data_IF_418706360462
#
_entry.id   IF_418706360462
#
_cell.length_a   1.000
_cell.length_b   1.000
_cell.length_c   1.000
_cell.angle_alpha   90.00
_cell.angle_beta   90.00
_cell.angle_gamma   90.00
#
_symmetry.space_group_name_H-M   'P 1'
#
loop_
_entity.id
_entity.type
_entity.pdbx_description
1 polymer ?
#
# COMPACT_ATOMS: atom_id res chain seq x y z
N UNK A 1 -2.78 -26.26 -9.21
CA UNK A 1 -2.29 -24.51 -10.24
C UNK A 1 -2.52 -23.30 -8.90
N UNK A 2 -1.88 -22.63 -9.06
CA UNK A 2 -1.83 -21.99 -6.73
C UNK A 2 -2.13 -20.61 -7.48
N UNK A 3 -3.80 -19.98 -7.73
CA UNK A 3 -4.71 -18.95 -8.26
C UNK A 3 -4.88 -17.90 -7.15
N UNK A 4 -4.12 -16.46 -6.71
CA UNK A 4 -5.07 -16.36 -5.32
C UNK A 4 -6.37 -16.34 -5.18
N UNK A 5 -6.97 -16.15 -4.49
CA UNK A 5 -8.40 -16.31 -4.54
C UNK A 5 -8.97 -15.14 -3.15
N UNK A 6 -7.96 -14.72 -2.63
CA UNK A 6 -8.42 -12.91 -1.87
C UNK A 6 -7.11 -12.38 -2.54
N UNK A 7 -7.15 -11.23 -2.94
CA UNK A 7 -6.07 -9.60 -2.66
C UNK A 7 -6.98 -8.74 -1.44
N UNK A 8 -5.39 -7.96 -0.50
CA UNK A 8 -5.61 -7.09 0.00
C UNK A 8 -5.19 -5.89 -1.09
N UNK A 9 -6.23 -4.74 -1.71
CA UNK A 9 -5.87 -3.91 -2.87
C UNK A 9 -5.57 -2.48 -2.54
N UNK A 10 -5.95 -2.37 -1.29
CA UNK A 10 -5.72 -1.17 -0.65
C UNK A 10 -5.80 -0.69 0.41
N UNK A 11 -5.37 0.39 1.52
CA UNK A 11 -4.65 1.47 0.74
C UNK A 11 -3.33 1.67 0.73
N UNK A 12 -2.43 2.26 0.22
CA UNK A 12 -1.21 2.40 0.63
C UNK A 12 -0.78 3.40 1.66
N UNK A 13 -0.15 2.72 2.49
CA UNK A 13 0.12 4.09 3.34
C UNK A 13 -1.43 3.51 4.95
N UNK A 14 -2.03 2.60 4.80
CA UNK A 14 -3.00 1.90 5.63
C UNK A 14 -2.76 0.63 6.71
N UNK A 15 -1.72 0.19 6.55
CA UNK A 15 -1.79 -0.78 7.12
C UNK A 15 -1.53 -2.03 6.63
N UNK A 16 -1.56 -2.17 4.86
CA UNK A 16 -0.91 -3.27 4.45
C UNK A 16 -0.36 -4.40 4.73
N UNK A 17 0.97 -3.59 4.85
CA UNK A 17 2.24 -4.69 5.21
C UNK A 17 2.27 -5.38 7.02
N UNK A 18 1.26 -4.29 7.73
CA UNK A 18 1.00 -5.05 9.40
C UNK A 18 -0.28 -6.71 8.98
N UNK A 19 -0.78 -5.95 7.69
CA UNK A 19 -1.79 -7.09 7.54
C UNK A 19 -1.22 -8.47 6.74
N UNK A 20 -0.02 -8.06 5.90
CA UNK A 20 0.44 -9.45 5.50
C UNK A 20 1.66 -9.93 6.57
N UNK A 21 1.97 -9.31 7.37
CA UNK A 21 2.63 -10.29 8.10
C UNK A 21 2.11 -10.54 9.25
N UNK A 22 0.72 -10.17 9.61
CA UNK A 22 -0.12 -11.37 10.46
C UNK A 22 -0.52 -12.21 9.66
N UNK A 23 -1.07 -12.02 8.58
CA UNK A 23 -1.83 -13.22 7.89
C UNK A 23 -0.70 -14.49 7.72
N UNK A 24 0.11 -13.91 7.13
CA UNK A 24 1.50 -14.95 6.98
C UNK A 24 1.90 -16.16 7.58
N UNK A 25 1.51 -15.98 9.34
CA UNK A 25 1.65 -16.47 10.77
C UNK A 25 0.60 -18.27 9.88
N UNK A 26 -0.81 -17.48 9.45
CA UNK A 26 -1.59 -19.01 9.62
C UNK A 26 -1.30 -20.00 8.50
N UNK A 27 -1.04 -21.10 9.08
CA UNK A 27 -0.50 -22.58 7.75
C UNK A 27 -1.92 -22.44 6.82
N UNK A 28 -2.84 -22.00 6.68
CA UNK A 28 -3.80 -22.11 5.59
C UNK A 28 -4.02 -20.78 4.99
N UNK A 29 -2.47 -20.01 4.77
CA UNK A 29 -2.98 -18.88 4.27
C UNK A 29 -1.24 -18.61 3.61
N UNK A 30 -1.50 -19.09 1.89
CA UNK A 30 -0.27 -18.39 1.49
C UNK A 30 0.00 -17.08 0.94
N UNK A 31 0.78 -16.53 1.10
CA UNK A 31 1.47 -15.02 0.55
C UNK A 31 2.78 -15.15 -0.09
N UNK A 32 2.94 -14.67 -0.95
CA UNK A 32 4.21 -14.54 -1.77
C UNK A 32 5.48 -14.03 -1.02
N UNK A 33 6.16 -14.63 -0.66
CA UNK A 33 7.33 -14.71 -0.28
C UNK A 33 8.52 -13.74 -0.31
N UNK A 34 9.11 -14.14 -1.74
CA UNK A 34 10.00 -13.43 -2.61
C UNK A 34 9.90 -11.39 -2.61
N UNK A 35 8.65 -11.71 -2.52
CA UNK A 35 7.97 -9.69 -2.98
C UNK A 35 6.56 -9.64 -2.77
N UNK A 36 6.34 -9.09 -1.94
CA UNK A 36 4.89 -8.67 -1.12
C UNK A 36 4.01 -8.09 -1.96
N UNK A 37 4.65 -7.27 -2.91
CA UNK A 37 3.90 -6.52 -3.76
C UNK A 37 4.39 -6.74 -5.06
N UNK A 38 3.40 -7.35 -5.70
CA UNK A 38 4.05 -7.94 -7.10
C UNK A 38 3.44 -7.33 -8.34
N UNK A 39 3.01 -6.47 -8.22
CA UNK A 39 2.28 -5.60 -9.39
C UNK A 39 1.77 -6.21 -10.53
N UNK A 40 1.36 -7.32 -10.37
CA UNK A 40 1.22 -8.29 -11.62
C UNK A 40 -0.51 -7.10 -12.64
N UNK A 41 -0.78 -7.08 -11.40
CA UNK A 41 -2.56 -6.58 -12.18
C UNK A 41 -2.10 -4.55 -12.38
N UNK A 42 -0.92 -4.40 -12.05
CA UNK A 42 -0.68 -2.58 -11.87
C UNK A 42 -0.23 -2.37 -13.35
N UNK A 43 1.10 -3.15 -13.40
CA UNK A 43 2.22 -3.06 -14.60
C UNK A 43 1.90 -3.75 -15.51
N UNK A 44 1.27 -3.00 -16.70
CA UNK A 44 1.05 -3.57 -17.96
C UNK A 44 2.06 -4.59 -18.50
N UNK A 45 3.34 -4.37 -18.97
CA UNK A 45 4.28 -4.91 -18.44
C UNK A 45 4.66 -6.25 -18.08
N UNK A 46 3.56 -6.48 -17.28
CA UNK A 46 3.70 -7.56 -16.30
C UNK A 46 2.98 -8.57 -16.37
N UNK A 47 1.67 -7.69 -16.60
CA UNK A 47 0.31 -8.29 -16.93
C UNK A 47 -0.04 -9.26 -18.01
N UNK A 48 0.83 -8.30 -18.92
CA UNK A 48 0.69 -9.01 -20.86
C UNK A 48 1.53 -10.48 -20.54
N UNK A 49 2.26 -10.63 -19.47
CA UNK A 49 3.12 -12.10 -19.82
C UNK A 49 2.25 -12.85 -19.42
N UNK A 50 0.74 -13.09 -19.07
CA UNK A 50 0.03 -13.67 -18.39
C UNK A 50 -0.17 -14.69 -16.67
N UNK A 51 -1.29 -15.29 -16.45
CA UNK A 51 -1.24 -16.19 -15.89
C UNK A 51 -0.61 -17.01 -15.37
N UNK A 52 0.24 -18.13 -16.48
CA UNK A 52 0.92 -18.82 -16.26
C UNK A 52 2.25 -18.02 -15.77
N UNK A 53 2.65 -16.59 -16.04
CA UNK A 53 4.08 -16.46 -15.48
C UNK A 53 3.45 -15.99 -13.90
N UNK A 54 2.43 -15.35 -13.92
CA UNK A 54 2.25 -14.95 -12.64
C UNK A 54 2.12 -16.31 -11.70
N UNK A 55 1.77 -17.40 -11.64
CA UNK A 55 1.38 -18.12 -10.63
C UNK A 55 3.09 -18.89 -10.52
N UNK A 56 4.17 -18.80 -11.93
CA UNK A 56 5.13 -19.59 -11.76
C UNK A 56 6.23 -18.47 -10.86
N UNK A 57 6.35 -17.26 -11.26
CA UNK A 57 6.89 -16.21 -10.66
C UNK A 57 6.79 -15.88 -9.33
N UNK A 58 5.32 -16.07 -8.39
CA UNK A 58 5.25 -15.80 -7.59
C UNK A 58 4.51 -16.78 -6.46
N UNK A 59 4.20 -17.75 -6.71
CA UNK A 59 3.08 -18.35 -6.56
C UNK A 59 3.85 -20.17 -6.61
N UNK A 60 4.98 -20.69 -6.77
CA UNK A 60 5.64 -21.53 -7.07
C UNK A 60 5.59 -22.04 -5.79
N UNK A 61 6.32 -21.88 -4.68
CA UNK A 61 6.59 -22.17 -3.69
C UNK A 61 4.84 -22.58 -2.43
N UNK A 62 3.51 -22.62 -3.53
CA UNK A 62 2.81 -22.84 -2.63
C UNK A 62 2.19 -24.12 -2.50
N UNK A 63 2.10 -24.98 -0.91
CA UNK A 63 2.22 -25.89 -0.69
C UNK A 63 0.94 -27.02 -0.02
N UNK A 64 -0.25 -25.99 -0.43
CA UNK A 64 -1.69 -26.64 -0.11
C UNK A 64 -2.15 -25.93 0.78
N UNK A 65 -2.39 -24.60 1.11
CA UNK A 65 -3.01 -23.71 1.58
C UNK A 65 -4.35 -23.74 0.75
N UNK A 66 -5.34 -23.41 1.71
CA UNK A 66 -6.96 -23.27 0.98
C UNK A 66 -7.07 -21.83 0.27
N UNK A 67 -6.48 -20.69 1.42
CA UNK A 67 -6.56 -19.35 1.06
C UNK A 67 -5.01 -19.12 0.56
N UNK A 68 -5.22 -18.56 -0.64
CA UNK A 68 -3.98 -17.73 -1.19
C UNK A 68 -4.25 -16.19 -1.67
N UNK A 69 -3.62 -15.37 -1.75
CA UNK A 69 -3.28 -14.79 -1.52
C UNK A 69 -2.13 -12.87 -2.09
N UNK A 70 -2.44 -12.20 -2.22
CA UNK A 70 -1.47 -10.85 -2.53
C UNK A 70 -1.83 -9.41 -1.73
N UNK A 71 -1.10 -9.12 -1.23
CA UNK A 71 -1.36 -7.70 -0.73
C UNK A 71 -0.37 -6.65 -1.54
N UNK A 72 -0.93 -6.02 -2.51
CA UNK A 72 -0.45 -4.98 -3.09
C UNK A 72 -1.61 -3.64 -3.41
N UNK A 73 -1.48 -3.03 -2.12
CA UNK A 73 -2.16 -1.44 -1.73
C UNK A 73 -1.52 -0.80 -3.21
N UNK A 74 -1.25 -0.83 -4.56
CA UNK A 74 -1.55 -0.36 -5.38
C UNK A 74 -2.47 -0.65 -6.30
N UNK A 75 -3.36 -1.34 -6.25
CA UNK A 75 -4.32 -2.24 -7.25
C UNK A 75 -5.53 -1.10 -6.55
N UNK A 76 -5.92 -0.64 -5.66
CA UNK A 76 -6.98 -0.07 -5.14
C UNK A 76 -6.69 1.52 -6.52
N UNK A 77 -5.97 2.07 -6.12
CA UNK A 77 -5.92 3.43 -6.78
C UNK A 77 -5.29 3.02 -8.86
N UNK A 78 -5.01 1.83 -9.04
CA UNK A 78 -4.97 2.11 -10.37
C UNK A 78 -5.95 1.95 -11.51
N UNK A 79 -6.37 2.00 -12.04
CA UNK A 79 -7.89 2.36 -13.06
C UNK A 79 -7.86 1.03 -13.46
N UNK A 80 -7.33 0.45 -14.56
CA UNK A 80 -7.19 -0.98 -14.90
C UNK A 80 -7.04 -2.34 -13.80
N UNK A 81 -6.84 -2.04 -12.57
CA UNK A 81 -6.52 -3.20 -11.85
C UNK A 81 -7.86 -3.99 -11.42
N UNK A 82 -8.95 -3.47 -11.08
CA UNK A 82 -9.97 -4.00 -11.34
C UNK A 82 -10.21 -4.66 -11.91
N UNK A 83 -10.61 -4.53 -13.33
CA UNK A 83 -10.72 -4.89 -14.65
C UNK A 83 -9.73 -6.62 -14.99
N UNK A 84 -9.00 -6.25 -14.90
CA UNK A 84 -7.87 -7.48 -14.55
C UNK A 84 -7.85 -8.47 -13.79
N UNK A 85 -8.27 -8.19 -12.61
CA UNK A 85 -8.36 -8.90 -11.64
C UNK A 85 -9.51 -9.08 -11.59
N UNK A 86 -11.05 -9.01 -12.45
CA UNK A 86 -11.92 -9.77 -12.80
C UNK A 86 -11.01 -10.82 -14.05
N UNK A 87 -10.87 -10.18 -14.76
CA UNK A 87 -10.85 -11.08 -15.83
C UNK A 87 -9.92 -12.25 -15.64
N UNK A 88 -9.23 -12.14 -15.06
CA UNK A 88 -7.77 -13.10 -14.38
C UNK A 88 -8.07 -14.06 -13.38
N UNK A 89 -9.00 -13.72 -12.09
CA UNK A 89 -9.05 -14.61 -11.12
C UNK A 89 -10.56 -14.42 -10.67
N UNK A 90 -11.71 -13.72 -11.69
CA UNK A 90 -12.99 -14.09 -11.58
C UNK A 90 -14.06 -13.08 -10.94
N UNK A 91 -14.65 -13.19 -10.24
CA UNK A 91 -15.74 -12.15 -9.12
C UNK A 91 -16.07 -12.82 -8.21
N UNK A 92 -15.72 -13.86 -7.82
CA UNK A 92 -15.59 -14.71 -6.73
C UNK A 92 -14.22 -14.50 -6.21
N UNK A 93 -13.42 -13.74 -6.86
CA UNK A 93 -12.17 -13.29 -5.38
C UNK A 93 -12.28 -12.30 -4.85
N UNK A 94 -11.99 -12.52 -3.43
CA UNK A 94 -12.33 -11.73 -2.40
C UNK A 94 -11.39 -10.79 -1.96
N UNK A 95 -12.08 -9.52 -2.27
CA UNK A 95 -10.84 -8.24 -1.96
C UNK A 95 -11.21 -7.17 -0.43
N UNK A 96 -10.19 -7.33 -0.25
CA UNK A 96 -9.91 -6.57 1.55
C UNK A 96 -9.49 -5.20 1.16
N UNK A 97 -9.94 -4.04 1.44
CA UNK A 97 -10.02 -2.42 1.51
C UNK A 97 -9.61 -2.46 2.67
N UNK A 98 -8.34 -1.60 3.43
CA UNK A 98 -7.86 -0.81 4.24
C UNK A 98 -7.86 0.87 3.80
N UNK A 99 -8.69 1.74 4.44
CA UNK A 99 -9.01 2.71 4.41
C UNK A 99 -7.77 3.42 5.66
N UNK A 100 -7.84 4.49 5.75
CA UNK A 100 -6.97 5.69 6.81
C UNK A 100 -7.45 6.68 6.55
N UNK A 101 -7.64 7.54 7.45
CA UNK A 101 -7.71 9.12 7.41
C UNK A 101 -6.58 9.69 5.76
N UNK A 102 -7.56 10.25 4.86
CA UNK A 102 -6.80 10.44 4.04
C UNK A 102 -5.62 11.86 3.92
N UNK A 103 -5.41 12.66 5.02
CA UNK A 103 -4.32 13.27 4.87
C UNK A 103 -3.24 12.60 5.61
N UNK A 104 -3.70 12.14 7.13
CA UNK A 104 -2.70 11.08 7.73
C UNK A 104 -2.61 10.32 6.34
N UNK A 105 -2.73 9.63 5.62
CA UNK A 105 -2.29 8.91 4.36
C UNK A 105 -1.36 9.31 3.76
N UNK A 106 -1.78 10.63 3.02
CA UNK A 106 -0.98 11.61 2.32
C UNK A 106 -0.27 12.07 2.85
N UNK A 107 0.02 12.56 4.10
CA UNK A 107 1.56 12.78 4.45
C UNK A 107 2.32 11.60 5.29
N UNK A 108 2.04 10.38 5.26
CA UNK A 108 2.95 9.27 5.55
C UNK A 108 3.30 8.71 4.35
N UNK A 109 2.63 9.22 2.75
CA UNK A 109 3.33 8.67 1.50
C UNK A 109 4.07 10.02 1.42
N UNK A 110 4.13 11.23 1.14
CA UNK A 110 4.90 12.41 1.59
C UNK A 110 6.50 11.85 2.17
N UNK A 111 5.99 11.71 3.49
CA UNK A 111 7.16 11.14 4.26
C UNK A 111 8.47 10.15 4.13
N UNK A 112 7.35 9.47 3.37
CA UNK A 112 7.91 7.97 2.33
C UNK A 112 8.97 8.32 1.24
N UNK A 113 8.49 9.19 0.50
CA UNK A 113 8.68 10.22 -0.84
C UNK A 113 9.91 10.30 -0.18
N UNK A 114 10.06 11.95 -0.12
CA UNK A 114 10.69 12.40 0.61
C UNK A 114 12.46 10.99 1.78
N UNK A 115 12.03 10.32 2.37
CA UNK A 115 13.29 9.58 2.44
C UNK A 115 13.69 8.65 1.52
N UNK A 116 12.88 8.14 0.44
CA UNK A 116 13.41 7.88 -0.96
C UNK A 116 14.08 8.94 -1.67
N UNK A 117 14.06 10.44 -1.55
CA UNK A 117 15.07 10.92 -2.16
C UNK A 117 14.00 11.51 -3.24
N UNK A 118 12.49 11.21 -3.64
CA UNK A 118 12.13 11.58 -4.49
C UNK A 118 11.03 13.32 -4.31
N UNK A 119 10.73 14.01 -2.96
CA UNK A 119 10.09 14.73 -2.53
C UNK A 119 11.40 15.77 -2.06
N UNK A 120 11.30 16.96 -2.54
CA UNK A 120 12.33 18.25 -2.16
C UNK A 120 11.30 19.27 -2.00
N UNK A 121 9.87 19.29 -2.22
CA UNK A 121 9.03 19.68 -1.72
C UNK A 121 8.40 19.73 -0.28
N UNK A 122 7.96 20.86 0.23
CA UNK A 122 7.17 21.24 1.17
C UNK A 122 5.67 20.33 1.27
N UNK A 123 4.77 19.95 2.38
CA UNK A 123 4.00 18.78 1.93
C UNK A 123 3.08 19.93 1.27
N UNK A 124 2.22 21.03 1.64
CA UNK A 124 1.39 22.17 0.85
C UNK A 124 1.73 21.85 -0.71
N UNK A 125 2.86 22.48 -0.95
CA UNK A 125 3.50 21.84 -2.36
C UNK A 125 3.61 21.23 -2.94
N UNK A 126 3.86 20.42 -2.16
CA UNK A 126 3.32 18.72 -2.91
C UNK A 126 2.52 18.79 -3.67
N UNK A 127 1.14 18.72 -2.69
CA UNK A 127 0.00 18.25 -3.23
C UNK A 127 -0.41 19.18 -4.18
N UNK A 128 -0.31 20.84 -4.03
CA UNK A 128 -0.41 21.58 -5.21
C UNK A 128 -0.05 21.16 -6.31
N UNK A 129 1.56 20.59 -6.56
CA UNK A 129 2.10 20.35 -7.43
C UNK A 129 1.49 18.71 -8.00
N UNK A 130 1.09 18.00 -7.03
CA UNK A 130 0.79 16.63 -7.67
C UNK A 130 0.19 16.79 -9.14
N UNK A 131 -1.49 17.17 -9.37
CA UNK A 131 -2.04 17.24 -10.37
C UNK A 131 -1.02 17.38 -11.46
N UNK A 132 -0.10 18.18 -11.79
CA UNK A 132 0.67 18.62 -12.78
C UNK A 132 1.76 17.23 -13.04
N UNK A 133 2.17 16.94 -12.00
CA UNK A 133 3.45 15.73 -12.17
C UNK A 133 2.35 14.44 -12.45
N UNK A 134 1.17 13.96 -12.47
CA UNK A 134 0.59 13.06 -12.67
C UNK A 134 0.08 12.95 -13.94
N UNK A 135 0.41 14.22 -14.58
CA UNK A 135 -0.15 14.06 -16.19
C UNK A 135 1.48 13.98 -17.17
N UNK A 136 2.30 13.40 -16.29
CA UNK A 136 3.48 12.80 -16.96
C UNK A 136 3.94 11.07 -16.43
N UNK A 137 5.13 11.24 -16.56
CA UNK A 137 4.94 9.35 -16.41
C UNK A 137 4.68 8.66 -15.44
N UNK A 138 4.28 7.66 -15.45
CA UNK A 138 3.39 6.26 -14.87
C UNK A 138 4.42 6.06 -13.34
N UNK A 139 5.43 6.59 -13.36
CA UNK A 139 6.25 6.42 -12.48
C UNK A 139 6.24 7.58 -10.97
N UNK A 140 5.72 8.68 -11.74
CA UNK A 140 5.16 9.83 -10.78
C UNK A 140 4.23 9.61 -10.35
N UNK A 141 3.01 8.89 -10.61
CA UNK A 141 2.12 8.23 -10.06
C UNK A 141 1.93 7.54 -8.89
N UNK A 142 3.46 6.58 -9.04
CA UNK A 142 3.57 5.92 -8.14
C UNK A 142 4.26 6.59 -6.34
N UNK A 143 4.91 7.69 -6.78
CA UNK A 143 5.95 8.56 -5.67
C UNK A 143 5.04 9.37 -5.46
N UNK A 144 4.32 10.22 -6.04
CA UNK A 144 3.93 11.86 -5.90
C UNK A 144 2.02 11.75 -5.79
N UNK A 145 1.40 10.93 -5.80
CA UNK A 145 0.22 10.94 -5.68
C UNK A 145 -0.40 10.84 -4.58
N UNK A 146 -0.50 11.97 -3.45
CA UNK A 146 -0.58 12.28 -2.23
C UNK A 146 -1.79 12.44 -1.62
N UNK A 147 -2.59 13.13 -2.48
CA UNK A 147 -3.68 13.68 -2.70
C UNK A 147 -4.91 12.52 -2.91
N UNK A 148 -4.24 12.32 -4.77
CA UNK A 148 -5.49 11.33 -5.47
C UNK A 148 -5.62 10.00 -4.82
N UNK A 149 -4.72 9.71 -4.07
CA UNK A 149 -4.96 8.25 -3.52
C UNK A 149 -5.23 8.61 -2.50
N UNK A 150 -6.02 9.63 -1.80
CA UNK A 150 -6.86 9.87 -0.66
C UNK A 150 -8.55 10.08 -1.07
N UNK A 151 -8.62 9.78 -2.08
CA UNK A 151 -10.51 9.96 -2.92
C UNK A 151 -10.55 8.75 -3.18
N UNK A 152 -11.40 7.97 -2.65
CA UNK A 152 -11.41 6.66 -2.26
C UNK A 152 -12.74 6.29 -3.24
N UNK A 153 -13.81 7.01 -3.13
CA UNK A 153 -15.52 6.60 -3.41
C UNK A 153 -15.01 6.04 -5.09
N UNK A 154 -14.10 6.87 -5.63
CA UNK A 154 -14.21 6.79 -7.44
C UNK A 154 -13.29 5.37 -7.35
N UNK A 155 -12.63 5.11 -6.57
CA UNK A 155 -11.39 3.80 -6.34
C UNK A 155 -12.35 2.52 -6.06
N UNK A 156 -13.35 2.63 -4.74
CA UNK A 156 -14.12 1.37 -4.51
C UNK A 156 -15.09 1.25 -5.76
N UNK A 157 -15.91 2.06 -6.12
CA UNK A 157 -16.95 2.07 -7.28
C UNK A 157 -16.18 1.59 -8.60
N UNK A 158 -15.30 1.67 -8.85
CA UNK A 158 -14.15 0.94 -9.78
C UNK A 158 -14.36 -0.68 -9.73
N UNK A 159 -14.01 -0.88 -8.25
CA UNK A 159 -14.01 -2.50 -7.74
C UNK A 159 -15.81 -2.86 -7.94
N UNK A 160 -16.52 -2.33 -7.42
CA UNK A 160 -18.04 -2.42 -7.41
C UNK A 160 -18.51 -2.45 -8.82
N UNK A 161 -18.08 -2.70 -10.07
CA UNK A 161 -18.42 -2.55 -11.24
C UNK A 161 -18.38 -4.25 -11.68
N UNK A 162 -17.15 -4.99 -11.13
CA UNK A 162 -16.88 -6.26 -11.25
C UNK A 162 -17.20 -7.35 -10.25
N UNK A 163 -17.27 -6.83 -8.76
CA UNK A 163 -17.09 -7.46 -7.45
C UNK A 163 -18.81 -7.26 -7.06
N UNK A 164 -19.07 -8.51 -6.51
CA UNK A 164 -20.45 -8.37 -5.36
C UNK A 164 -19.69 -8.35 -3.96
N UNK A 165 -20.63 -7.34 -3.26
CA UNK A 165 -20.31 -6.56 -2.10
C UNK A 165 -20.27 -7.83 -1.05
N UNK A 166 -20.72 -9.17 -1.21
CA UNK A 166 -20.13 -9.98 0.21
C UNK A 166 -18.80 -10.62 -0.43
N UNK A 167 -17.97 -9.90 -2.02
CA UNK A 167 -16.36 -10.30 -1.99
C UNK A 167 -15.94 -9.02 -1.54
N UNK A 168 -16.27 -7.91 -1.09
CA UNK A 168 -15.60 -7.05 -0.60
C UNK A 168 -15.98 -6.57 1.26
N UNK A 169 -14.48 -7.34 1.51
CA UNK A 169 -14.19 -6.39 3.41
C UNK A 169 -13.91 -5.27 3.16
N UNK A 170 -14.44 -4.33 3.70
CA UNK A 170 -13.55 -2.69 4.41
C UNK A 170 -13.24 -2.49 5.38
N UNK A 171 -12.63 -2.04 5.50
CA UNK A 171 -11.96 -2.15 6.88
C UNK A 171 -11.25 -0.53 7.34
N UNK A 172 -11.33 -0.15 8.32
CA UNK A 172 -10.95 1.72 8.62
C UNK A 172 -9.74 1.18 9.62
N UNK A 173 -8.63 1.39 9.51
CA UNK A 173 -7.16 1.56 9.93
C UNK A 173 -7.04 1.69 11.76
N UNK A 174 -7.72 3.31 12.04
CA UNK A 174 -7.87 3.80 13.09
C UNK A 174 -8.70 2.88 13.81
N UNK A 175 -9.73 2.34 13.62
CA UNK A 175 -10.48 1.49 13.76
C UNK A 175 -10.31 -0.21 14.02
N UNK A 176 -9.99 -0.68 13.04
CA UNK A 176 -9.64 -1.67 12.75
C UNK A 176 -8.29 -2.61 13.61
N UNK A 177 -7.59 -1.97 12.62
CA UNK A 177 -6.33 -2.10 13.45
C UNK A 177 -6.00 -1.24 14.46
N UNK A 178 -6.23 -0.44 15.46
CA UNK A 178 -5.63 0.58 16.31
C UNK A 178 -6.45 -0.09 17.55
N UNK A 179 -8.07 0.17 17.30
CA UNK A 179 -9.49 0.00 18.39
C UNK A 179 -9.47 -1.73 18.39
N UNK A 180 -9.91 -1.88 17.68
CA UNK A 180 -10.45 -3.43 17.58
C UNK A 180 -9.31 -4.70 16.64
N UNK A 181 -7.96 -4.06 16.86
CA UNK A 181 -7.55 -5.62 16.19
C UNK A 181 -7.78 -6.83 16.63
N UNK A 182 -7.57 -7.53 17.27
CA UNK A 182 -8.26 -9.14 17.36
C UNK A 182 -9.25 -9.39 16.91
N UNK A 183 -10.53 -8.74 17.24
CA UNK A 183 -11.99 -8.99 16.17
C UNK A 183 -11.58 -8.84 15.23
N UNK A 184 -11.20 -7.75 14.38
CA UNK A 184 -10.83 -7.35 13.17
C UNK A 184 -10.21 -8.61 12.42
N UNK A 185 -8.82 -9.14 13.32
CA UNK A 185 -7.96 -10.08 12.70
C UNK A 185 -9.08 -11.51 12.85
N UNK A 186 -10.05 -11.69 13.82
CA UNK A 186 -10.68 -12.52 13.42
C UNK A 186 -11.94 -12.92 12.26
N UNK A 187 -12.79 -11.57 11.94
CA UNK A 187 -13.09 -11.08 10.95
C UNK A 187 -12.89 -11.57 9.52
N UNK A 188 -11.21 -11.59 9.48
CA UNK A 188 -10.36 -11.62 7.98
C UNK A 188 -10.72 -13.01 8.37
N UNK A 189 -10.23 -14.16 9.18
CA UNK A 189 -10.24 -15.04 8.64
C UNK A 189 -11.07 -15.42 8.67
N UNK A 190 -12.38 -15.37 8.91
CA UNK A 190 -13.78 -15.92 8.95
C UNK A 190 -14.10 -15.46 7.07
N UNK A 191 -14.02 -14.22 7.19
CA UNK A 191 -13.96 -13.44 5.47
C UNK A 191 -12.99 -14.59 4.44
N UNK A 192 -11.76 -14.99 4.83
CA UNK A 192 -11.42 -15.78 4.11
C UNK A 192 -11.33 -16.92 4.07
N UNK A 193 -12.39 -17.40 5.00
CA UNK A 193 -12.62 -19.09 5.20
C UNK A 193 -12.12 -19.80 5.80
N UNK A 194 -10.91 -19.49 5.95
CA UNK A 194 -9.76 -20.39 7.34
C UNK A 194 -10.28 -20.41 8.80
N UNK A 195 -9.91 -21.25 9.56
CA UNK A 195 -10.01 -21.78 10.76
C UNK A 195 -9.61 -20.61 11.76
N UNK A 196 -10.36 -19.85 12.70
CA UNK A 196 -9.95 -18.84 13.56
C UNK A 196 -8.97 -19.41 14.57
N UNK A 197 -7.11 -18.42 14.17
CA UNK A 197 -6.49 -19.01 15.19
C UNK A 197 -6.02 -17.99 15.98
N UNK A 198 -4.84 -18.43 16.76
CA UNK A 198 -4.01 -16.97 17.98
C UNK A 198 -3.37 -16.44 16.98
N UNK A 199 -2.87 -15.51 16.30
CA UNK A 199 -2.23 -15.19 15.66
C UNK A 199 -1.40 -13.67 16.55
N UNK A 200 -0.12 -13.59 16.49
CA UNK A 200 1.15 -12.59 17.04
C UNK A 200 0.63 -11.10 16.43
N UNK A 201 -0.48 -10.25 16.74
CA UNK A 201 -1.32 -9.40 16.23
C UNK A 201 -0.09 -8.22 16.80
N UNK A 202 1.17 -8.10 17.79
CA UNK A 202 2.29 -7.18 18.20
C UNK A 202 2.68 -6.85 17.12
N UNK A 203 2.84 -7.40 16.09
CA UNK A 203 3.94 -6.81 14.89
C UNK A 203 3.10 -5.35 14.80
N UNK A 204 4.64 -4.66 14.30
CA UNK A 204 4.47 -3.35 13.46
C UNK A 204 5.66 -3.37 12.44
N UNK A 205 4.89 -2.91 11.46
CA UNK A 205 5.83 -2.98 10.08
C UNK A 205 6.01 -1.58 9.55
N UNK A 206 7.14 -1.31 9.41
CA UNK A 206 7.57 -0.21 8.76
C UNK A 206 7.50 0.97 9.81
N UNK A 207 8.35 0.84 10.97
CA UNK A 207 8.31 2.32 11.58
C UNK A 207 9.20 3.10 11.31
N UNK A 208 9.26 4.24 11.98
CA UNK A 208 9.50 5.40 10.97
C UNK A 208 10.78 4.99 11.02
N UNK A 209 11.88 5.62 10.25
CA UNK A 209 13.13 6.00 10.45
C UNK A 209 13.80 7.15 9.85
N UNK A 210 14.06 7.77 11.08
CA UNK A 210 15.24 8.79 9.61
C UNK A 210 16.67 8.35 9.76
N UNK A 211 17.32 9.29 8.82
CA UNK A 211 19.09 9.37 8.44
C UNK A 211 19.36 9.75 9.71
N UNK A 212 20.73 9.29 10.25
CA UNK A 212 21.55 9.27 10.73
C UNK A 212 22.66 10.73 10.65
N UNK A 213 22.85 10.72 9.22
CA UNK A 213 23.14 11.71 8.89
C UNK A 213 22.68 12.31 7.26
N UNK A 214 22.21 13.35 6.85
CA UNK A 214 21.36 13.38 6.00
C UNK A 214 22.04 13.94 4.80
N UNK A 215 23.78 14.22 4.99
CA UNK A 215 24.63 14.12 3.70
C UNK A 215 24.78 12.89 3.50
N UNK A 216 25.10 11.70 4.11
CA UNK A 216 25.26 9.93 3.53
C UNK A 216 23.63 9.86 2.86
N UNK A 217 22.67 10.44 3.33
CA UNK A 217 21.50 10.20 2.63
C UNK A 217 21.44 10.00 1.30
N UNK A 218 21.32 11.93 1.20
CA UNK A 218 21.07 12.20 0.17
C UNK A 218 22.62 11.82 -1.00
N UNK A 219 23.46 11.52 -0.61
CA UNK A 219 24.29 11.16 -1.60
C UNK A 219 24.32 9.17 -1.97
N UNK A 220 23.46 8.64 -1.07
CA UNK A 220 23.16 7.64 -1.48
C UNK A 220 21.11 7.67 -2.19
N UNK A 221 20.70 8.07 -1.84
CA UNK A 221 18.94 8.06 -2.18
C UNK A 221 18.84 9.10 -3.45
N UNK A 222 19.66 10.45 -3.51
CA UNK A 222 19.54 11.26 -4.31
C UNK A 222 20.13 11.39 -5.66
N UNK A 223 19.48 12.00 -6.95
CA UNK A 223 20.37 12.19 -8.20
C UNK A 223 21.66 12.84 -7.95
N UNK A 224 23.01 12.59 -7.81
CA UNK A 224 24.05 13.44 -7.58
C UNK A 224 25.49 12.75 -8.75
N UNK A 225 26.55 13.46 -9.20
CA UNK A 225 27.42 13.34 -10.03
C UNK A 225 28.23 12.14 -9.45
N UNK A 226 28.57 11.72 -8.64
CA UNK A 226 29.33 10.67 -7.94
C UNK A 226 28.83 9.47 -7.90
N UNK A 227 27.02 9.48 -8.06
CA UNK A 227 26.19 8.16 -8.02
C UNK A 227 26.35 8.10 -9.50
N UNK A 228 26.37 8.97 -10.33
CA UNK A 228 26.29 8.46 -11.99
C UNK A 228 27.97 8.00 -12.44
N UNK A 229 28.78 8.52 -11.55
CA UNK A 229 30.14 7.93 -11.80
C UNK A 229 29.98 6.31 -11.18
N UNK A 230 29.62 6.12 -10.03
CA UNK A 230 29.80 4.23 -9.16
C UNK A 230 28.66 3.76 -10.66
N UNK A 231 27.91 4.60 -11.27
CA UNK A 231 26.77 3.91 -11.71
C UNK A 231 27.48 3.18 -13.22
N UNK A 232 28.64 3.61 -13.81
CA UNK A 232 28.98 3.01 -14.50
C UNK A 232 29.91 2.35 -14.41
N UNK A 233 30.59 1.72 -12.95
CA UNK A 233 31.68 1.34 -12.11
C UNK A 233 31.34 -0.28 -11.80
N UNK A 234 30.08 0.06 -11.02
CA UNK A 234 29.58 -0.87 -10.19
C UNK A 234 28.29 -1.60 -10.95
N UNK A 235 28.21 -3.27 -11.04
CA UNK A 235 27.23 -3.78 -11.19
C UNK A 235 26.14 -3.57 -10.38
N UNK A 236 24.54 -3.48 -11.18
CA UNK A 236 23.28 -2.65 -10.76
C UNK A 236 23.02 -3.13 -9.34
N UNK A 237 23.25 -4.92 -8.98
CA UNK A 237 23.12 -5.31 -7.99
C UNK A 237 23.39 -5.45 -6.83
N UNK A 238 25.33 -5.22 -6.99
CA UNK A 238 25.86 -4.55 -6.10
C UNK A 238 25.53 -3.00 -5.30
N UNK A 239 25.27 -2.49 -6.22
CA UNK A 239 25.34 -0.98 -5.80
C UNK A 239 24.05 -1.10 -4.72
N UNK A 240 23.20 -1.75 -5.38
CA UNK A 240 21.73 -1.51 -4.50
C UNK A 240 21.93 -2.77 -3.14
N UNK A 241 22.65 -2.97 -3.10
CA UNK A 241 23.04 -4.12 -1.84
C UNK A 241 23.92 -2.87 -1.04
N UNK A 242 25.17 -2.44 -1.63
CA UNK A 242 25.68 -1.43 -0.84
C UNK A 242 25.00 0.08 -0.15
N UNK A 243 23.88 0.63 -0.94
CA UNK A 243 22.47 1.12 -0.78
C UNK A 243 22.07 0.82 0.35
N UNK A 244 21.50 -0.52 0.24
CA UNK A 244 20.63 -0.79 1.80
C UNK A 244 21.76 -1.11 2.43
N UNK A 245 22.60 -1.28 2.86
CA UNK A 245 23.54 -1.66 3.72
C UNK A 245 24.29 -0.32 4.63
N UNK A 246 24.25 1.02 3.71
CA UNK A 246 24.87 1.99 4.56
C UNK A 246 23.18 2.87 4.68
N UNK A 247 22.40 2.95 3.46
CA UNK A 247 20.63 3.36 4.06
C UNK A 247 20.09 2.55 5.96
N UNK A 248 20.75 1.24 6.17
CA UNK A 248 20.53 0.61 7.44
C UNK A 248 21.58 1.14 8.44
N UNK A 249 22.92 1.46 8.35
CA UNK A 249 23.47 1.35 9.25
C UNK A 249 23.11 3.17 9.98
N UNK A 250 22.79 3.61 8.65
CA UNK A 250 22.53 5.57 8.74
C UNK A 250 21.32 5.39 9.38
N UNK A 251 20.24 4.19 9.69
CA UNK A 251 18.90 4.82 10.04
C UNK A 251 18.93 4.66 12.00
N UNK A 252 18.18 5.30 12.21
CA UNK A 252 17.52 5.16 13.63
C UNK A 252 16.51 5.35 13.73
N UNK A 253 15.48 5.22 14.54
CA UNK A 253 14.17 5.05 15.11
C UNK A 253 14.09 6.10 15.72
N UNK A 254 12.71 6.49 14.53
CA UNK A 254 12.23 7.66 15.30
C UNK A 254 10.52 7.58 15.14
N UNK A 255 9.93 8.77 16.23
CA UNK A 255 8.38 8.50 16.11
C UNK A 255 7.86 9.54 14.67
N UNK A 256 7.54 8.88 13.95
CA UNK A 256 6.84 9.73 12.60
C UNK A 256 6.08 10.68 12.96
N UNK A 257 6.83 11.87 12.72
CA UNK A 257 6.31 13.54 12.80
C UNK A 257 4.40 13.10 12.29
N UNK A 258 4.22 13.69 13.13
CA UNK A 258 2.44 14.24 12.85
C UNK A 258 2.55 15.06 12.16
N UNK A 259 1.43 15.42 11.19
CA UNK A 259 0.70 17.20 11.07
C UNK A 259 0.23 17.43 12.08
N UNK A 260 0.07 18.83 12.50
CA UNK A 260 -0.89 19.16 13.50
C UNK A 260 -2.36 19.03 13.21
N UNK A 261 -2.98 18.51 14.34
CA UNK A 261 -4.19 18.37 14.09
C UNK A 261 -5.16 19.20 13.06
N UNK A 262 -5.01 20.87 13.65
CA UNK A 262 -5.88 21.91 12.69
C UNK A 262 -5.43 21.99 11.56
N UNK A 263 -4.40 21.70 11.34
CA UNK A 263 -3.93 21.43 9.98
C UNK A 263 -4.35 20.08 8.87
N UNK A 264 -4.47 19.07 10.20
CA UNK A 264 -5.45 18.23 9.19
C UNK A 264 -6.64 18.24 8.93
N UNK A 265 -7.55 18.76 10.35
CA UNK A 265 -8.50 18.89 9.75
C UNK A 265 -8.87 20.11 8.51
N UNK A 266 -7.98 21.32 8.68
CA UNK A 266 -7.89 21.88 7.15
C UNK A 266 -8.14 21.28 5.77
N UNK A 267 -7.29 20.12 5.47
CA UNK A 267 -6.74 19.86 4.41
C UNK A 267 -7.82 18.87 4.41
N UNK A 268 -8.77 18.39 5.07
CA UNK A 268 -9.84 17.56 5.27
C UNK A 268 -11.14 18.08 4.96
N UNK A 269 -11.59 19.48 5.33
CA UNK A 269 -12.26 20.04 4.96
C UNK A 269 -12.14 20.73 3.12
N UNK A 270 -10.70 21.04 3.26
CA UNK A 270 -10.77 21.65 1.91
C UNK A 270 -10.46 21.03 0.58
N UNK A 271 -10.27 19.13 0.88
CA UNK A 271 -9.95 18.29 -0.23
C UNK A 271 -10.66 16.75 -0.15
N UNK A 272 -11.31 17.05 1.33
CA UNK A 272 -11.85 15.29 1.25
C UNK A 272 -13.11 15.29 1.90
N UNK A 273 -13.54 16.05 2.44
CA UNK A 273 -14.89 16.47 2.97
C UNK A 273 -15.83 15.30 2.30
N UNK A 274 -15.85 15.95 0.75
CA UNK A 274 -16.97 15.71 0.19
C UNK A 274 -16.97 14.07 -0.54
N UNK A 275 -15.62 13.25 -0.23
CA UNK A 275 -15.36 11.83 -0.91
C UNK A 275 -15.32 11.52 0.42
N UNK A 276 -15.40 11.42 1.44
CA UNK A 276 -15.23 11.16 2.84
C UNK A 276 -17.05 10.58 3.32
N UNK A 277 -17.75 11.79 3.81
CA UNK A 277 -19.23 11.88 2.96
C UNK A 277 -19.57 10.41 2.35
N UNK A 278 -18.98 10.67 1.42
CA UNK A 278 -19.69 9.57 -0.14
C UNK A 278 -19.00 8.44 0.37
N UNK A 279 -17.78 8.14 1.09
CA UNK A 279 -17.41 6.81 0.95
C UNK A 279 -18.20 6.52 2.43
N UNK A 280 -18.48 6.79 3.42
CA UNK A 280 -18.99 6.48 4.46
C UNK A 280 -20.48 6.11 4.27
N UNK A 281 -21.49 6.32 3.10
CA UNK A 281 -22.17 6.08 2.78
C UNK A 281 -22.10 4.47 2.05
N UNK A 282 -21.23 4.90 1.05
CA UNK A 282 -20.51 3.42 0.11
C UNK A 282 -20.33 2.17 0.96
N UNK A 283 -19.50 2.19 1.87
CA UNK A 283 -19.25 1.36 2.71
C UNK A 283 -19.63 0.92 4.08
N UNK A 284 -21.05 1.58 3.94
CA UNK A 284 -21.86 1.56 5.78
C UNK A 284 -20.79 0.95 6.46
N UNK A 285 -19.41 2.45 7.01
CA UNK A 285 -19.17 2.52 8.31
C UNK A 285 -18.81 4.04 8.28
N UNK A 286 -18.90 3.82 9.85
CA UNK A 286 -18.98 5.91 10.43
C UNK A 286 -17.40 5.82 10.00
N UNK A 287 -17.53 7.34 9.54
CA UNK A 287 -16.21 8.14 9.56
C UNK A 287 -15.99 9.56 9.97
N UNK A 288 -17.32 9.74 10.66
CA UNK A 288 -17.38 11.11 10.84
C UNK A 288 -15.91 11.50 12.09
N UNK A 289 -15.29 10.46 12.93
CA UNK A 289 -14.07 10.75 13.66
C UNK A 289 -12.82 11.16 12.29
N UNK A 290 -13.09 10.86 11.35
CA UNK A 290 -11.81 11.52 10.18
C UNK A 290 -12.15 13.33 10.15
N UNK A 291 -13.61 13.68 9.96
CA UNK A 291 -13.53 15.18 9.89
C UNK A 291 -14.67 15.68 10.76
N UNK A 292 -14.44 15.34 11.64
CA UNK A 292 -15.05 15.67 13.26
C UNK A 292 -13.90 16.68 13.93
#
# INVERSE_FOLDING_TARGET
MAVPNFLCVGAQKAGTTTLYEILKQHPDIFLPQQVKETKFFVYEEKFQKGLAFYEKEYFSEWNGQSSIGEVDPAMMFEELAAQRIHHTLGEQVKLIFIFRNPVSRAYSHYLMSQRKGFEDLSFEEAIAAEQERLKSKPEQKFNFSYFSRGLYTEQVNRFRKYFREENMLFLVFEDDFIKNRKETFDRIQDFLGVKRMALNLQIKSNEAAAPKNKAIHDLTRKKNPLRNLLAKIIPSGARKQLQRFIAGKNAKAVEQPRLDKSKEQELIHQYFISDIKELEKLIHRDLHTWYS
#
